data_IF_355532977024
#
_entry.id   IF_355532977024
#
_cell.length_a   1.000
_cell.length_b   1.000
_cell.length_c   1.000
_cell.angle_alpha   90.00
_cell.angle_beta   90.00
_cell.angle_gamma   90.00
#
_symmetry.space_group_name_H-M   'P 1'
#
loop_
_entity.id
_entity.type
_entity.pdbx_description
1 polymer ?
#
# COMPACT_ATOMS: atom_id res chain seq x y z
N UNK A 1 -13.33 13.50 -16.50
CA UNK A 1 -11.85 12.83 -16.55
C UNK A 1 -12.05 11.73 -16.83
N UNK A 2 -11.13 10.73 -16.98
CA UNK A 2 -10.70 9.46 -17.53
C UNK A 2 -10.08 8.79 -15.93
N UNK A 3 -10.48 8.35 -15.21
CA UNK A 3 -9.48 7.55 -13.80
C UNK A 3 -9.22 6.13 -14.10
N UNK A 4 -8.29 5.93 -13.23
CA UNK A 4 -7.95 4.35 -13.85
C UNK A 4 -7.00 3.59 -12.15
N UNK A 5 -7.48 2.50 -12.28
CA UNK A 5 -6.86 2.09 -10.90
C UNK A 5 -6.07 0.87 -10.78
N UNK A 6 -5.14 0.21 -10.42
CA UNK A 6 -4.61 -0.65 -10.03
C UNK A 6 -5.19 -1.98 -9.36
N UNK A 7 -5.80 -3.16 -9.60
CA UNK A 7 -5.87 -4.04 -8.73
C UNK A 7 -5.34 -5.38 -8.58
N UNK A 8 -4.60 -6.22 -7.88
CA UNK A 8 -4.00 -6.88 -7.43
C UNK A 8 -4.71 -8.26 -6.78
N UNK A 9 -4.71 -9.72 -7.29
CA UNK A 9 -5.70 -10.56 -6.94
C UNK A 9 -4.27 -11.59 -5.68
N UNK A 10 -4.24 -11.32 -4.70
CA UNK A 10 -4.38 -12.08 -3.24
C UNK A 10 -4.64 -13.27 -3.09
N UNK A 11 -4.18 -14.37 -2.95
CA UNK A 11 -4.63 -15.69 -2.25
C UNK A 11 -5.12 -15.36 -0.66
N UNK A 12 -4.26 -14.23 -0.25
CA UNK A 12 -5.04 -13.87 1.20
C UNK A 12 -5.49 -12.59 1.31
N UNK A 13 -6.08 -12.21 2.40
CA UNK A 13 -6.45 -10.89 2.44
C UNK A 13 -5.27 -9.69 2.88
N UNK A 14 -4.94 -8.70 2.49
CA UNK A 14 -3.60 -7.87 2.29
C UNK A 14 -3.78 -6.44 2.73
N UNK A 15 -3.71 -5.96 3.33
CA UNK A 15 -3.55 -4.29 3.59
C UNK A 15 -2.55 -3.69 3.07
N UNK A 16 -2.31 -2.42 2.40
CA UNK A 16 -1.21 -1.77 2.63
C UNK A 16 -0.89 -0.62 3.73
N UNK A 17 0.51 -1.24 4.24
CA UNK A 17 1.24 -0.55 5.70
C UNK A 17 1.95 0.75 5.00
N UNK A 18 1.53 2.06 5.38
CA UNK A 18 2.09 2.80 4.80
C UNK A 18 3.50 3.38 5.43
N UNK A 19 4.02 2.05 6.71
CA UNK A 19 5.28 1.81 6.96
C UNK A 19 5.66 0.96 6.54
N UNK A 20 5.34 0.37 6.12
CA UNK A 20 5.96 -1.07 5.12
C UNK A 20 6.53 -0.24 3.73
N UNK A 21 5.93 0.37 3.29
CA UNK A 21 6.11 1.43 1.96
C UNK A 21 7.46 2.28 2.21
N UNK A 22 6.99 3.32 3.03
CA UNK A 22 8.62 4.16 3.90
C UNK A 22 9.55 3.08 3.69
N UNK A 23 9.27 2.07 4.62
CA UNK A 23 10.91 1.29 4.61
C UNK A 23 11.11 0.14 2.98
N UNK A 24 10.47 0.31 1.73
CA UNK A 24 10.59 -0.07 0.76
C UNK A 24 10.27 -1.21 1.18
N UNK A 25 9.68 -2.13 1.83
CA UNK A 25 8.58 -3.55 1.74
C UNK A 25 7.24 -3.97 1.13
N UNK A 26 6.93 -3.04 0.55
CA UNK A 26 5.30 -2.91 0.39
C UNK A 26 5.32 -1.78 -1.17
N UNK A 27 6.05 -1.99 -2.02
CA UNK A 27 6.45 -1.45 -3.47
C UNK A 27 5.41 -1.24 -4.60
N UNK A 28 5.05 -2.97 -4.62
CA UNK A 28 4.48 -3.51 -5.71
C UNK A 28 2.98 -2.33 -6.43
N UNK A 29 2.49 -2.39 -5.88
CA UNK A 29 0.76 -1.58 -6.24
C UNK A 29 1.60 0.01 -6.74
N UNK A 30 1.91 0.49 -5.73
CA UNK A 30 2.70 1.82 -6.26
C UNK A 30 3.55 1.84 -7.86
N UNK A 31 4.30 0.81 -8.08
CA UNK A 31 5.31 0.83 -8.74
C UNK A 31 4.11 0.61 -10.11
N UNK A 32 3.18 -0.55 -10.10
CA UNK A 32 2.18 -0.93 -11.23
C UNK A 32 1.29 0.42 -11.26
N UNK A 33 1.01 1.38 -10.47
CA UNK A 33 0.38 2.70 -10.90
C UNK A 33 1.41 3.35 -11.80
N UNK A 34 2.56 3.19 -11.33
CA UNK A 34 3.45 4.37 -11.83
C UNK A 34 3.85 3.92 -13.01
N UNK A 35 3.88 2.90 -13.44
CA UNK A 35 4.10 2.32 -14.73
C UNK A 35 2.67 1.86 -15.99
N UNK A 36 1.71 1.72 -15.00
CA UNK A 36 0.51 2.15 -16.05
C UNK A 36 0.03 3.49 -16.55
N UNK A 37 0.92 4.75 -15.61
CA UNK A 37 0.67 6.02 -15.80
C UNK A 37 1.35 6.28 -16.86
N UNK A 38 3.10 6.47 -16.96
CA UNK A 38 3.62 6.14 -18.11
C UNK A 38 3.18 5.55 -19.07
N UNK A 39 2.70 4.23 -19.44
CA UNK A 39 2.42 3.66 -20.60
C UNK A 39 1.02 4.00 -21.13
N UNK A 40 0.69 4.87 -20.05
CA UNK A 40 -1.03 5.35 -21.09
C UNK A 40 -0.20 6.95 -21.50
N UNK A 41 0.58 7.58 -20.86
CA UNK A 41 1.35 8.63 -21.62
C UNK A 41 1.54 8.51 -23.00
N UNK A 42 2.54 7.39 -23.01
CA UNK A 42 3.22 7.00 -24.24
C UNK A 42 1.30 6.06 -25.37
N UNK A 43 1.12 6.03 -24.72
CA UNK A 43 -0.75 5.48 -25.59
C UNK A 43 -1.39 7.36 -26.17
N UNK A 44 -0.66 8.35 -25.82
CA UNK A 44 -1.57 9.62 -26.16
C UNK A 44 -2.66 9.43 -25.24
N UNK A 45 -2.82 9.00 -24.06
CA UNK A 45 -3.55 9.03 -22.81
C UNK A 45 -3.60 10.06 -21.48
N UNK A 46 -2.91 11.19 -22.07
CA UNK A 46 -2.39 12.46 -21.14
C UNK A 46 -3.19 12.52 -20.25
N UNK A 47 -4.60 12.67 -20.54
CA UNK A 47 -5.82 12.88 -19.28
C UNK A 47 -6.14 12.07 -18.33
N UNK A 48 -5.37 10.98 -18.57
CA UNK A 48 -6.08 9.76 -17.90
C UNK A 48 -5.19 9.53 -16.19
N UNK A 49 -5.94 9.99 -15.81
CA UNK A 49 -5.86 10.44 -14.32
C UNK A 49 -5.68 8.98 -13.14
N UNK A 50 -4.21 8.50 -12.37
CA UNK A 50 -4.59 7.74 -11.08
C UNK A 50 -5.57 7.92 -9.78
N UNK A 51 -6.12 7.01 -10.05
CA UNK A 51 -7.48 7.06 -8.92
C UNK A 51 -7.37 6.27 -7.72
N UNK A 52 -6.69 5.11 -7.79
CA UNK A 52 -6.50 4.23 -6.85
C UNK A 52 -5.97 3.22 -7.06
N UNK A 53 -5.21 2.44 -5.78
CA UNK A 53 -4.48 0.89 -5.78
C UNK A 53 -5.25 0.27 -4.93
N UNK A 54 -5.49 -0.96 -4.92
CA UNK A 54 -6.24 -2.18 -4.33
C UNK A 54 -5.52 -3.61 -4.49
N UNK A 55 -5.49 -4.05 -3.63
CA UNK A 55 -5.66 -5.79 -3.27
C UNK A 55 -7.20 -6.26 -3.25
N UNK A 56 -7.29 -7.14 -4.01
CA UNK A 56 -8.70 -7.92 -4.01
C UNK A 56 -8.40 -9.45 -3.41
N UNK A 57 -9.12 -9.66 -2.03
CA UNK A 57 -8.58 -11.34 -1.40
C UNK A 57 -9.52 -12.33 -2.45
N UNK A 58 -8.76 -13.13 -3.14
CA UNK A 58 -9.21 -13.97 -3.74
C UNK A 58 -8.99 -15.08 -2.67
N UNK A 59 -9.83 -14.83 -1.54
CA UNK A 59 -10.22 -16.22 -0.53
C UNK A 59 -11.34 -15.90 0.00
N UNK A 60 -12.42 -17.24 -0.12
CA UNK A 60 -13.69 -18.10 0.49
C UNK A 60 -12.97 -18.04 1.95
N UNK A 61 -13.26 -17.10 2.65
CA UNK A 61 -13.36 -17.08 4.39
C UNK A 61 -14.59 -17.94 5.00
N UNK A 62 -14.85 -18.37 6.29
CA UNK A 62 -15.69 -18.82 7.32
C UNK A 62 -16.08 -16.99 7.49
N UNK A 63 -17.08 -16.86 7.77
CA UNK A 63 -17.82 -16.00 8.38
C UNK A 63 -18.04 -16.37 9.94
N UNK A 64 -17.75 -15.45 10.99
CA UNK A 64 -17.30 -15.61 12.43
C UNK A 64 -18.74 -14.87 12.81
N UNK A 65 -19.26 -15.43 13.00
CA UNK A 65 -20.61 -14.62 13.51
C UNK A 65 -21.32 -15.43 15.08
N UNK A 66 -21.69 -14.19 16.28
CA UNK A 66 -21.85 -14.93 17.48
C UNK A 66 -23.13 -15.14 17.50
N UNK A 67 -24.17 -15.40 16.51
CA UNK A 67 -25.86 -16.46 16.69
C UNK A 67 -25.79 -16.74 14.94
N UNK A 68 -27.08 -17.22 14.93
CA UNK A 68 -27.29 -17.55 13.69
C UNK A 68 -27.59 -16.35 12.93
N UNK A 69 -27.52 -16.32 11.76
CA UNK A 69 -27.85 -15.14 10.64
C UNK A 69 -28.66 -15.66 9.73
N UNK A 70 -29.48 -14.86 9.15
CA UNK A 70 -30.55 -15.20 7.87
C UNK A 70 -29.99 -15.38 7.04
N UNK A 71 -30.43 -15.69 6.04
CA UNK A 71 -29.23 -15.94 4.88
C UNK A 71 -29.16 -14.53 3.89
N UNK A 72 -30.15 -13.49 3.69
CA UNK A 72 -29.53 -12.43 3.17
C UNK A 72 -29.04 -12.12 4.36
N UNK A 73 -28.99 -11.76 5.51
CA UNK A 73 -27.75 -11.50 6.04
C UNK A 73 -25.97 -11.95 6.13
N UNK A 74 -25.84 -13.35 5.98
CA UNK A 74 -24.93 -14.09 5.47
C UNK A 74 -24.29 -13.74 4.10
N UNK A 75 -25.12 -13.83 3.20
CA UNK A 75 -24.82 -13.24 2.08
C UNK A 75 -23.90 -11.58 1.93
N UNK A 76 -24.79 -10.96 2.73
CA UNK A 76 -24.38 -9.17 2.65
C UNK A 76 -23.07 -9.24 3.77
N UNK A 77 -22.93 -10.13 5.07
CA UNK A 77 -21.58 -10.36 5.89
C UNK A 77 -20.57 -10.66 4.55
N UNK A 78 -20.74 -11.98 3.79
CA UNK A 78 -19.58 -12.45 3.19
C UNK A 78 -19.02 -11.47 1.89
N UNK A 79 -19.99 -10.59 1.12
CA UNK A 79 -19.55 -9.65 0.17
C UNK A 79 -18.83 -8.94 1.29
N UNK A 80 -18.90 -8.16 2.14
CA UNK A 80 -18.05 -7.97 3.10
C UNK A 80 -16.38 -8.02 2.83
N UNK A 81 -16.06 -9.19 2.97
CA UNK A 81 -15.20 -10.15 2.41
C UNK A 81 -14.20 -10.12 1.67
N UNK A 82 -14.92 -9.89 0.51
CA UNK A 82 -14.86 -9.40 -0.98
C UNK A 82 -13.94 -7.77 -1.43
N UNK A 83 -14.60 -7.13 -0.22
CA UNK A 83 -14.26 -5.67 0.05
C UNK A 83 -12.48 -5.31 -0.76
N UNK A 84 -12.00 -4.48 -1.46
CA UNK A 84 -10.24 -3.84 -2.06
C UNK A 84 -10.49 -3.10 -0.71
N UNK A 85 -8.98 -3.21 -0.71
CA UNK A 85 -8.43 -3.12 0.40
C UNK A 85 -6.79 -2.40 -0.13
N UNK A 86 -6.54 -1.05 0.35
CA UNK A 86 -6.19 0.13 -0.86
C UNK A 86 -5.71 1.30 -0.67
N UNK A 87 -5.65 2.13 -1.12
CA UNK A 87 -5.97 3.77 -1.17
C UNK A 87 -6.42 4.00 -2.03
N UNK A 88 -6.99 5.22 -2.06
CA UNK A 88 -8.13 6.00 -3.49
C UNK A 88 -7.91 7.56 -3.29
N UNK A 89 -7.85 8.23 -4.19
CA UNK A 89 -7.92 10.00 -4.12
C UNK A 89 -9.25 9.99 -3.75
N UNK A 90 -9.28 11.24 -2.50
CA UNK A 90 -10.11 11.07 -1.80
C UNK A 90 -11.42 12.72 -2.33
N UNK A 91 -11.41 12.87 -3.76
CA UNK A 91 -12.30 13.83 -4.09
C UNK A 91 -13.45 13.06 -4.44
N UNK A 92 -14.71 13.48 -4.51
CA UNK A 92 -15.83 13.14 -4.27
C UNK A 92 -16.46 12.58 -5.51
N UNK A 93 -16.02 13.16 -6.69
CA UNK A 93 -16.44 12.39 -8.27
C UNK A 93 -15.58 11.30 -8.15
N UNK A 94 -14.23 10.58 -8.02
CA UNK A 94 -13.65 9.87 -7.90
C UNK A 94 -13.92 8.59 -6.98
N UNK A 95 -14.67 9.14 -5.78
CA UNK A 95 -15.03 8.28 -4.67
C UNK A 95 -16.53 7.59 -5.32
N UNK A 96 -17.39 8.43 -6.11
CA UNK A 96 -18.72 8.03 -6.79
C UNK A 96 -18.50 7.26 -7.06
N UNK A 97 -17.11 7.38 -8.64
CA UNK A 97 -17.44 6.54 -9.65
C UNK A 97 -17.08 4.97 -8.86
N UNK A 98 -15.90 5.10 -7.98
CA UNK A 98 -15.50 3.85 -7.13
C UNK A 98 -16.80 2.96 -6.28
N UNK A 99 -17.99 3.26 -6.05
CA UNK A 99 -18.77 3.26 -5.13
C UNK A 99 -19.79 4.13 -5.32
N UNK A 100 -20.38 3.85 -6.60
CA UNK A 100 -21.87 4.39 -7.10
C UNK A 100 -22.81 3.83 -6.05
N UNK A 101 -22.81 2.94 -5.18
CA UNK A 101 -24.17 2.71 -3.88
C UNK A 101 -24.04 3.64 -2.60
N UNK A 102 -22.52 4.03 -2.48
CA UNK A 102 -21.85 4.71 -1.91
C UNK A 102 -21.83 4.16 -0.05
N UNK A 103 -22.45 2.66 -0.51
CA UNK A 103 -22.58 1.91 1.29
C UNK A 103 -21.07 1.29 1.42
N UNK A 104 -19.86 1.67 0.64
CA UNK A 104 -19.19 0.51 1.13
C UNK A 104 -19.70 -1.11 0.46
N UNK A 105 -19.83 -0.78 -1.06
CA UNK A 105 -20.34 -2.19 -1.21
C UNK A 105 -18.57 -2.78 -2.01
N UNK A 106 -18.07 -1.97 -2.50
CA UNK A 106 -16.69 -2.01 -3.51
C UNK A 106 -15.83 -1.57 -2.53
N UNK A 107 -15.75 -1.28 -1.49
CA UNK A 107 -14.34 -0.59 -0.42
C UNK A 107 -15.05 -0.57 1.03
N UNK A 108 -14.14 -0.31 2.05
CA UNK A 108 -15.23 0.40 3.44
C UNK A 108 -15.46 1.41 2.93
N UNK A 109 -16.40 1.91 3.56
CA UNK A 109 -17.64 3.09 3.64
C UNK A 109 -16.50 4.83 3.53
N UNK A 110 -16.41 4.97 2.51
CA UNK A 110 -15.48 6.41 2.29
C UNK A 110 -15.88 8.06 2.58
N UNK A 111 -17.51 7.74 2.38
CA UNK A 111 -18.06 9.45 2.85
C UNK A 111 -19.06 9.01 3.72
N UNK A 112 -18.78 10.23 4.82
CA UNK A 112 -20.20 10.43 5.95
C UNK A 112 -21.14 10.79 4.78
N UNK A 113 -22.42 11.37 5.90
CA UNK A 113 -23.60 11.58 4.97
C UNK A 113 -23.62 13.15 4.52
N UNK A 114 -22.88 13.74 5.17
CA UNK A 114 -22.35 14.90 4.74
C UNK A 114 -21.82 15.36 3.66
N UNK A 115 -21.15 14.00 3.00
CA UNK A 115 -20.10 13.85 1.91
C UNK A 115 -18.31 13.95 2.56
N UNK A 116 -18.26 14.54 3.37
CA UNK A 116 -17.09 14.44 3.88
C UNK A 116 -16.46 13.11 3.67
N UNK A 117 -15.09 13.13 4.05
CA UNK A 117 -14.26 11.86 4.08
C UNK A 117 -14.24 11.12 5.10
N UNK A 118 -15.18 9.99 5.27
CA UNK A 118 -14.75 9.24 7.17
C UNK A 118 -13.27 9.10 7.55
N UNK A 119 -13.53 9.21 8.70
CA UNK A 119 -11.96 9.00 9.48
C UNK A 119 -11.86 7.61 9.28
N UNK A 120 -10.58 7.12 9.04
CA UNK A 120 -9.67 5.76 8.94
C UNK A 120 -10.30 5.18 7.51
N UNK A 121 -11.01 6.19 6.59
CA UNK A 121 -11.11 5.42 5.01
C UNK A 121 -9.87 5.43 4.70
N UNK A 122 -9.82 4.56 3.46
CA UNK A 122 -8.87 4.62 2.49
C UNK A 122 -8.68 5.52 1.45
N UNK A 123 -9.70 6.87 1.75
CA UNK A 123 -9.16 7.91 1.11
C UNK A 123 -8.54 8.43 1.50
N UNK A 124 -7.30 9.52 0.43
CA UNK A 124 -6.14 10.21 0.65
C UNK A 124 -6.36 11.46 -0.22
N UNK A 125 -5.96 12.68 0.56
CA UNK A 125 -5.92 14.25 -0.52
C UNK A 125 -5.12 13.78 -1.41
N UNK A 126 -5.43 14.57 -2.82
CA UNK A 126 -4.28 14.58 -3.82
C UNK A 126 -2.92 14.57 -4.12
N UNK A 127 -2.79 15.79 -2.72
CA UNK A 127 -1.49 16.16 -2.78
C UNK A 127 -1.09 14.51 -1.84
N UNK A 128 -1.69 14.18 -0.69
CA UNK A 128 -0.87 12.60 -0.37
C UNK A 128 -0.65 11.92 -1.20
N UNK A 129 -1.81 11.28 -2.12
CA UNK A 129 -1.49 10.52 -3.47
C UNK A 129 -0.23 10.64 -4.23
N UNK A 130 -0.14 11.85 -4.41
CA UNK A 130 1.16 12.23 -5.23
C UNK A 130 2.60 12.11 -4.94
N UNK A 131 2.40 12.71 -3.19
CA UNK A 131 3.71 12.55 -2.41
C UNK A 131 3.72 11.23 -2.19
N UNK A 132 3.12 10.44 -2.05
CA UNK A 132 3.11 8.89 -2.14
C UNK A 132 3.81 8.23 -3.25
N UNK A 133 3.12 8.80 -4.67
CA UNK A 133 3.95 7.90 -5.82
C UNK A 133 5.42 8.54 -6.17
N UNK A 134 5.32 9.75 -5.83
CA UNK A 134 6.88 10.64 -5.89
C UNK A 134 7.89 9.60 -4.85
N UNK A 135 7.40 9.55 -3.75
CA UNK A 135 8.08 8.86 -2.51
C UNK A 135 8.24 7.05 -2.68
N UNK A 136 6.92 6.75 -4.02
CA UNK A 136 7.62 5.16 -4.22
C UNK A 136 8.78 5.49 -5.47
N UNK A 137 8.41 6.24 -6.16
CA UNK A 137 9.33 6.71 -7.71
C UNK A 137 11.17 6.81 -7.08
N UNK A 138 10.94 7.92 -5.83
CA UNK A 138 11.81 7.72 -4.97
C UNK A 138 12.64 7.08 -4.79
N UNK A 139 12.25 5.91 -4.38
CA UNK A 139 12.62 4.76 -3.40
C UNK A 139 13.01 3.87 -3.95
N UNK A 140 12.10 3.18 -5.31
CA UNK A 140 12.97 2.16 -6.69
C UNK A 140 14.34 2.78 -6.80
N UNK A 141 14.24 3.99 -7.26
CA UNK A 141 15.61 4.40 -7.53
C UNK A 141 16.78 4.56 -6.80
N UNK A 142 16.41 4.60 -5.68
CA UNK A 142 17.48 4.57 -4.21
C UNK A 142 17.66 2.97 -4.29
N UNK A 143 16.99 2.28 -4.29
CA UNK A 143 16.81 0.67 -4.72
C UNK A 143 17.52 0.04 -5.23
N UNK A 144 17.37 0.40 -6.61
CA UNK A 144 18.04 -0.07 -7.80
C UNK A 144 19.63 0.76 -7.75
N UNK A 145 19.77 2.04 -7.40
CA UNK A 145 21.34 2.55 -7.57
C UNK A 145 21.81 1.60 -6.66
N UNK A 146 21.70 1.37 -4.97
CA UNK A 146 22.38 0.54 -4.49
C UNK A 146 22.47 -0.86 -4.84
N UNK A 147 21.47 -1.50 -5.65
CA UNK A 147 21.52 -2.46 -6.26
C UNK A 147 22.83 -2.31 -7.11
N UNK A 148 22.91 -1.45 -8.50
CA UNK A 148 24.35 -0.96 -9.30
C UNK A 148 25.64 -0.85 -8.71
N UNK A 149 25.55 -0.10 -7.48
CA UNK A 149 26.55 -0.06 -6.91
C UNK A 149 27.47 -1.33 -6.33
N UNK A 150 26.78 -1.97 -6.22
CA UNK A 150 26.92 -3.62 -5.62
C UNK A 150 26.82 -3.59 -4.30
N UNK A 151 26.08 -2.87 -3.84
CA UNK A 151 25.91 -2.85 -1.92
C UNK A 151 25.38 -4.39 -2.00
N UNK A 152 25.94 -5.53 -1.17
CA UNK A 152 25.29 -6.76 -0.96
C UNK A 152 25.71 -6.75 0.70
N UNK A 153 25.50 -6.40 1.28
CA UNK A 153 25.52 -5.94 2.93
C UNK A 153 24.43 -6.96 3.90
N UNK A 154 24.86 -7.40 4.40
CA UNK A 154 23.99 -8.61 5.33
C UNK A 154 23.03 -8.03 6.69
N UNK A 155 22.00 -7.51 5.82
CA UNK A 155 21.11 -6.37 6.85
C UNK A 155 20.16 -6.45 7.06
N UNK A 156 19.34 -8.15 7.69
CA UNK A 156 18.44 -8.21 7.85
C UNK A 156 16.99 -7.27 8.44
N UNK A 157 16.35 -6.79 8.47
CA UNK A 157 15.22 -5.90 9.17
C UNK A 157 14.51 -6.68 10.27
N UNK A 158 14.12 -6.07 11.29
CA UNK A 158 13.09 -6.10 12.37
C UNK A 158 12.27 -5.92 12.68
N UNK A 159 10.49 -6.07 12.14
CA UNK A 159 9.63 -4.98 12.20
C UNK A 159 8.30 -6.02 12.71
N UNK A 160 7.59 -5.34 13.88
CA UNK A 160 6.78 -5.42 14.34
C UNK A 160 6.60 -7.30 14.71
N UNK A 161 8.24 -7.82 15.09
CA UNK A 161 8.09 -9.14 15.42
C UNK A 161 8.59 -10.07 14.61
N UNK A 162 8.09 -9.47 13.09
CA UNK A 162 8.89 -10.10 11.67
C UNK A 162 9.90 -10.14 11.47
N UNK A 163 11.03 -10.61 10.69
CA UNK A 163 12.19 -10.67 10.52
C UNK A 163 12.37 -10.69 9.07
N UNK A 164 13.29 -10.15 8.14
CA UNK A 164 13.40 -10.70 7.16
C UNK A 164 13.78 -11.95 6.62
N UNK A 165 14.48 -12.50 7.89
CA UNK A 165 14.48 -14.10 7.73
C UNK A 165 13.52 -15.00 7.46
N UNK A 166 12.71 -14.67 8.49
CA UNK A 166 11.18 -15.52 8.76
C UNK A 166 11.03 -16.43 7.60
N UNK A 167 11.24 -16.49 5.96
CA UNK A 167 10.94 -16.53 4.94
C UNK A 167 12.10 -16.59 4.08
N UNK A 168 12.98 -16.27 4.55
CA UNK A 168 14.52 -16.51 3.57
C UNK A 168 15.10 -17.71 3.13
N UNK A 169 15.42 -18.16 2.12
CA UNK A 169 16.17 -19.68 1.98
C UNK A 169 17.19 -19.58 2.18
N UNK A 170 18.16 -18.09 2.13
CA UNK A 170 19.32 -17.96 2.01
C UNK A 170 20.30 -17.78 3.25
N UNK A 171 19.16 -18.62 4.78
CA UNK A 171 19.80 -18.57 6.11
C UNK A 171 21.38 -19.15 6.05
N UNK A 172 21.38 -19.95 5.35
CA UNK A 172 22.92 -21.03 5.33
C UNK A 172 23.39 -20.57 4.87
N UNK A 173 23.68 -19.47 3.87
CA UNK A 173 24.38 -19.13 3.40
C UNK A 173 24.93 -17.89 4.01
N UNK A 174 23.94 -17.01 4.32
CA UNK A 174 24.48 -15.88 4.81
C UNK A 174 25.29 -15.32 6.06
N UNK A 175 25.22 -16.65 7.06
CA UNK A 175 25.20 -17.09 8.22
C UNK A 175 25.07 -16.00 9.26
N UNK A 176 24.04 -15.44 8.73
CA UNK A 176 23.82 -14.63 9.67
C UNK A 176 23.33 -14.95 11.51
N UNK A 177 24.21 -14.32 12.37
CA UNK A 177 24.17 -14.73 13.78
C UNK A 177 24.46 -13.21 14.31
N UNK A 178 22.90 -13.12 15.50
CA UNK A 178 22.98 -11.74 15.87
C UNK A 178 23.73 -11.37 17.01
N UNK A 179 24.46 -13.02 18.00
CA UNK A 179 25.55 -13.06 18.68
C UNK A 179 26.91 -12.41 18.65
N UNK A 180 27.07 -12.95 16.92
CA UNK A 180 28.73 -12.36 16.55
C UNK A 180 28.43 -10.87 16.43
N UNK A 181 29.95 -10.15 16.77
CA UNK A 181 30.41 -8.66 16.09
C UNK A 181 29.94 -7.93 15.17
N UNK A 182 29.05 -7.13 14.96
CA UNK A 182 28.61 -6.60 13.28
C UNK A 182 27.55 -7.00 13.17
N UNK A 183 26.80 -8.29 13.86
CA UNK A 183 26.25 -8.95 12.91
C UNK A 183 24.57 -7.90 13.49
N UNK A 184 23.49 -7.25 12.99
CA UNK A 184 22.72 -7.18 13.66
C UNK A 184 21.47 -6.69 12.53
N UNK A 185 20.04 -6.73 13.30
CA UNK A 185 19.06 -6.44 12.73
C UNK A 185 18.87 -5.07 12.72
N UNK A 186 18.46 -4.82 11.38
CA UNK A 186 17.88 -3.19 11.34
C UNK A 186 16.58 -3.34 11.75
N UNK A 187 16.50 -2.62 13.35
CA UNK A 187 15.22 -2.51 14.10
C UNK A 187 13.89 -1.63 13.73
N UNK A 188 13.39 -1.74 12.59
CA UNK A 188 12.23 -0.78 12.10
C UNK A 188 11.06 -0.41 12.72
N UNK A 189 10.56 0.85 13.32
CA UNK A 189 10.04 1.31 13.96
C UNK A 189 8.79 0.97 13.06
N UNK A 190 7.75 0.77 13.82
CA UNK A 190 6.24 0.51 13.53
C UNK A 190 5.17 1.91 13.45
N UNK A 191 5.67 2.90 12.33
CA UNK A 191 5.17 3.78 12.34
C UNK A 191 3.25 3.88 12.24
N UNK A 192 2.87 4.53 13.23
CA UNK A 192 1.43 5.57 12.77
C UNK A 192 1.58 6.02 11.67
N UNK A 193 0.19 6.05 10.84
CA UNK A 193 -0.45 6.77 9.82
C UNK A 193 0.04 8.21 10.00
N UNK A 194 -0.14 8.82 10.78
CA UNK A 194 0.32 10.34 10.53
C UNK A 194 2.00 10.28 10.54
N UNK A 195 2.54 9.83 11.86
CA UNK A 195 3.98 9.93 11.38
C UNK A 195 5.02 9.30 10.29
N UNK A 196 4.31 8.32 9.13
CA UNK A 196 4.57 7.78 8.28
C UNK A 196 4.01 8.64 7.38
N UNK A 197 3.30 9.48 6.97
CA UNK A 197 2.95 11.05 6.41
C UNK A 197 4.06 11.48 6.26
N UNK A 198 4.42 12.13 7.99
CA UNK A 198 5.53 12.75 7.84
C UNK A 198 7.16 12.83 7.65
N UNK A 199 7.13 11.06 8.06
CA UNK A 199 8.38 10.94 7.12
C UNK A 199 8.13 10.56 5.56
N UNK A 200 7.39 10.71 4.69
CA UNK A 200 7.43 10.97 3.33
C UNK A 200 7.51 12.51 3.09
N UNK A 201 6.77 13.19 3.53
CA UNK A 201 7.36 14.93 3.91
C UNK A 201 8.33 15.30 3.99
N UNK A 202 9.18 14.61 4.51
CA UNK A 202 10.81 14.72 5.03
C UNK A 202 11.86 14.42 4.08
N UNK A 203 11.39 13.09 3.73
CA UNK A 203 12.35 12.72 2.82
C UNK A 203 12.13 13.15 1.28
N UNK A 204 11.08 13.43 0.87
CA UNK A 204 10.54 14.33 -0.41
C UNK A 204 11.26 15.64 -0.67
N UNK A 205 11.32 16.75 0.62
CA UNK A 205 11.80 17.43 0.98
C UNK A 205 13.51 17.50 1.36
N UNK A 206 13.79 16.62 1.60
CA UNK A 206 15.66 16.71 1.77
C UNK A 206 16.22 16.63 0.22
N UNK A 207 15.63 15.42 -0.92
CA UNK A 207 15.83 15.48 -1.90
C UNK A 207 16.14 16.82 -2.98
N UNK A 208 15.06 17.79 -2.39
CA UNK A 208 15.01 19.08 -3.23
C UNK A 208 16.14 20.06 -2.75
N UNK A 209 17.16 20.02 -1.61
CA UNK A 209 18.14 20.51 -1.25
C UNK A 209 19.55 20.42 -2.19
N UNK A 210 19.37 19.46 -2.72
CA UNK A 210 20.86 18.92 -3.65
C UNK A 210 20.61 19.24 -5.17
N UNK A 211 19.59 19.95 -6.09
CA UNK A 211 19.49 20.37 -7.00
C UNK A 211 20.21 21.91 -6.85
#
# INVERSE_FOLDING_TARGET
NTYFTVVDYKSRSQRLALYEVYFGLSLQLLVYLLVATAGLQELGEELALPAGIFYFAVQEGFLRCQGPLSPKTAVAERLKKFRLEGLVRGEAEVVQLLDQQGGGTVTTQILNKDGSLRKGSPAVSEEQFELLLNFAAEKVREIGSRALTGEVQIAPYKLAGNTACDYCDFAPVCQFDPVLVGNAYRVLPKLTVQEAWQAFKTACKGDKKHE
#
